data_IF_730919195670
#
_entry.id   IF_730919195670
#
_cell.length_a   1.000
_cell.length_b   1.000
_cell.length_c   1.000
_cell.angle_alpha   90.00
_cell.angle_beta   90.00
_cell.angle_gamma   90.00
#
_symmetry.space_group_name_H-M   'P 1'
#
loop_
_entity.id
_entity.type
_entity.pdbx_description
1 polymer ?
#
# COMPACT_ATOMS: atom_id res chain seq x y z
N UNK A 1 43.87 -14.27 -6.36
CA UNK A 1 43.19 -13.14 -5.37
C UNK A 1 42.37 -12.03 -6.00
N UNK A 2 42.63 -11.18 -6.92
CA UNK A 2 42.37 -10.48 -7.44
C UNK A 2 40.53 -10.71 -7.99
N UNK A 3 40.32 -11.85 -8.62
CA UNK A 3 39.35 -11.86 -9.54
C UNK A 3 38.32 -12.26 -8.08
N UNK A 4 38.28 -12.68 -6.72
CA UNK A 4 37.26 -12.94 -6.11
C UNK A 4 36.61 -11.61 -5.52
N UNK A 5 37.24 -10.36 -5.56
CA UNK A 5 36.87 -8.76 -5.01
C UNK A 5 36.03 -8.19 -6.14
N UNK A 6 35.98 -8.94 -7.51
CA UNK A 6 35.23 -8.16 -8.54
C UNK A 6 33.58 -8.77 -7.89
N UNK A 7 33.42 -10.42 -7.57
CA UNK A 7 32.39 -11.01 -7.37
C UNK A 7 31.42 -10.45 -6.26
N UNK A 8 32.20 -9.56 -5.46
CA UNK A 8 31.58 -8.51 -3.91
C UNK A 8 30.68 -7.71 -4.64
N UNK A 9 31.13 -6.91 -5.43
CA UNK A 9 31.19 -5.55 -6.23
C UNK A 9 29.01 -5.68 -6.97
N UNK A 10 28.68 -6.97 -6.94
CA UNK A 10 27.54 -7.42 -7.94
C UNK A 10 26.39 -7.63 -7.31
N UNK A 11 26.30 -7.21 -6.24
CA UNK A 11 24.99 -7.13 -5.09
C UNK A 11 24.32 -6.17 -5.63
N UNK A 12 23.25 -6.57 -6.04
CA UNK A 12 22.03 -5.67 -6.39
C UNK A 12 21.96 -4.80 -5.20
N UNK A 13 21.75 -3.43 -5.75
CA UNK A 13 21.54 -2.38 -4.16
C UNK A 13 20.06 -2.45 -4.66
N UNK A 14 19.34 -3.62 -3.64
CA UNK A 14 18.25 -4.08 -4.42
C UNK A 14 17.18 -2.86 -2.37
N UNK A 15 16.92 -1.67 -3.01
CA UNK A 15 15.79 -0.50 -2.08
C UNK A 15 14.83 -1.30 -1.98
N UNK A 16 14.61 -2.59 -1.19
CA UNK A 16 13.44 -3.43 -1.84
C UNK A 16 12.33 -2.55 -0.87
N UNK A 17 10.90 -2.42 -1.56
CA UNK A 17 9.99 -1.63 -1.09
C UNK A 17 8.85 -2.45 -1.45
N UNK A 18 8.05 -3.96 -0.76
CA UNK A 18 6.94 -4.32 -1.11
C UNK A 18 5.94 -3.66 0.15
N UNK A 19 4.77 -3.83 -0.21
CA UNK A 19 3.65 -3.49 0.91
C UNK A 19 2.63 -4.55 0.06
N UNK A 20 1.72 -5.27 1.18
CA UNK A 20 0.63 -5.90 0.99
C UNK A 20 -0.47 -4.68 2.38
N UNK A 21 -1.48 -5.05 1.67
CA UNK A 21 -3.19 -4.06 1.98
C UNK A 21 -4.01 -5.04 2.02
N UNK A 22 -4.52 -5.40 3.37
CA UNK A 22 -5.53 -6.28 3.24
C UNK A 22 -6.57 -5.09 4.07
N UNK A 23 -7.98 -5.79 3.25
CA UNK A 23 -8.76 -4.91 4.29
C UNK A 23 -9.94 -6.40 4.34
N UNK A 24 -10.81 -6.45 5.22
CA UNK A 24 -11.33 -7.80 5.61
C UNK A 24 -12.36 -7.40 6.53
N UNK A 25 -13.97 -7.34 5.57
CA UNK A 25 -15.13 -7.66 6.18
C UNK A 25 -15.76 -8.19 6.81
N UNK A 26 -16.20 -8.21 8.27
CA UNK A 26 -16.63 -9.08 8.75
C UNK A 26 -18.47 -9.28 8.52
N UNK A 27 -19.32 -10.46 9.07
CA UNK A 27 -20.03 -10.48 9.03
C UNK A 27 -21.18 -9.82 10.43
N UNK A 28 -19.98 -9.10 11.21
CA UNK A 28 -20.61 -8.65 12.60
C UNK A 28 -20.78 -6.92 12.24
N UNK A 29 -20.43 -6.07 10.90
CA UNK A 29 -20.42 -5.27 10.78
C UNK A 29 -19.16 -4.28 10.83
N UNK A 30 -18.46 -5.09 11.23
CA UNK A 30 -16.96 -4.62 11.73
C UNK A 30 -15.78 -5.01 10.39
N UNK A 31 -14.87 -4.28 10.38
CA UNK A 31 -13.49 -4.35 9.39
C UNK A 31 -12.05 -4.49 10.14
N UNK A 32 -11.49 -5.04 9.43
CA UNK A 32 -10.06 -5.16 9.84
C UNK A 32 -9.52 -5.02 8.36
N UNK A 33 -8.53 -4.08 9.30
CA UNK A 33 -7.54 -3.04 7.80
C UNK A 33 -6.29 -3.65 8.55
N UNK A 34 -5.44 -3.89 7.91
CA UNK A 34 -3.98 -4.67 7.87
C UNK A 34 -3.24 -4.10 6.95
N UNK A 35 -1.74 -3.51 6.93
CA UNK A 35 -0.94 -3.59 6.16
C UNK A 35 0.41 -4.10 6.78
N UNK A 36 1.12 -4.82 5.70
CA UNK A 36 2.86 -5.59 5.47
C UNK A 36 3.39 -4.57 4.93
N UNK A 37 4.55 -3.66 5.20
CA UNK A 37 5.62 -3.51 4.70
C UNK A 37 7.04 -4.36 4.38
N UNK A 38 7.29 -4.47 3.45
CA UNK A 38 8.99 -4.51 3.65
C UNK A 38 9.84 -3.47 3.36
N UNK A 39 10.77 -3.06 3.97
CA UNK A 39 11.99 -2.38 3.50
C UNK A 39 13.23 -3.08 3.26
N UNK A 40 13.98 -3.16 2.42
CA UNK A 40 15.29 -2.96 2.40
C UNK A 40 16.26 -2.35 2.84
N UNK A 41 17.29 -2.81 3.21
CA UNK A 41 18.46 -2.77 4.24
C UNK A 41 19.03 -1.26 4.21
N UNK A 42 18.97 -0.89 3.29
CA UNK A 42 18.97 0.41 2.72
C UNK A 42 18.10 1.20 2.86
N UNK A 43 17.55 1.23 2.66
CA UNK A 43 16.01 2.60 2.75
C UNK A 43 15.85 2.26 3.63
N UNK A 44 15.56 1.02 4.80
CA UNK A 44 15.88 1.00 6.85
C UNK A 44 16.73 1.56 7.22
N UNK A 45 17.99 1.99 6.59
CA UNK A 45 19.01 2.51 7.51
C UNK A 45 18.80 3.94 6.87
N UNK A 46 18.15 4.69 5.76
CA UNK A 46 18.10 6.14 5.72
C UNK A 46 17.19 6.71 6.35
N UNK A 47 15.84 5.83 6.65
CA UNK A 47 15.13 6.35 7.58
C UNK A 47 15.74 5.96 8.97
N UNK A 48 16.10 5.39 9.58
CA UNK A 48 16.52 5.19 10.84
C UNK A 48 17.80 6.39 10.98
N UNK A 49 18.32 6.92 9.97
CA UNK A 49 19.51 7.54 10.38
C UNK A 49 18.59 9.08 10.12
N UNK A 50 17.32 9.07 10.23
CA UNK A 50 16.77 10.58 10.06
C UNK A 50 15.80 10.77 11.47
N UNK A 51 16.11 9.32 12.57
CA UNK A 51 15.54 9.53 13.57
C UNK A 51 13.92 9.51 13.21
N UNK A 52 13.50 8.69 12.42
CA UNK A 52 12.26 8.52 11.87
C UNK A 52 11.86 7.07 12.35
N UNK A 53 10.87 6.48 12.96
CA UNK A 53 10.68 5.62 12.95
C UNK A 53 9.37 4.54 11.76
N UNK A 54 9.89 3.94 10.97
CA UNK A 54 8.94 3.35 9.74
C UNK A 54 7.90 2.41 9.98
N UNK A 55 7.41 2.38 11.61
CA UNK A 55 6.88 1.47 12.04
C UNK A 55 6.12 2.41 13.58
N UNK A 56 5.49 3.32 13.56
CA UNK A 56 5.43 4.19 14.48
C UNK A 56 4.11 3.95 15.36
N UNK A 57 2.96 2.63 13.90
CA UNK A 57 1.47 2.68 14.70
C UNK A 57 1.02 1.29 14.50
N UNK A 58 2.95 0.31 14.63
CA UNK A 58 2.27 -0.96 14.07
C UNK A 58 3.52 -1.99 14.80
N UNK A 59 3.85 -2.65 14.83
CA UNK A 59 4.79 -3.88 14.95
C UNK A 59 6.27 -4.22 13.93
N UNK A 60 7.35 -3.61 14.07
CA UNK A 60 8.33 -3.56 13.58
C UNK A 60 9.27 -4.37 13.95
N UNK A 61 10.01 -5.23 12.77
CA UNK A 61 10.77 -5.98 13.19
C UNK A 61 11.84 -5.72 11.96
N UNK A 62 13.53 -5.87 12.65
CA UNK A 62 14.67 -6.02 11.81
C UNK A 62 15.09 -7.71 11.81
N UNK A 63 14.76 -8.20 10.17
CA UNK A 63 15.58 -9.38 9.77
C UNK A 63 16.47 -10.10 9.80
N UNK A 64 17.15 -11.36 9.99
CA UNK A 64 18.49 -11.23 10.08
C UNK A 64 19.16 -11.44 8.62
N UNK A 65 18.25 -10.79 7.33
CA UNK A 65 19.28 -10.30 6.25
C UNK A 65 19.07 -8.84 6.05
N UNK A 66 18.75 -7.93 7.39
CA UNK A 66 18.84 -6.86 7.41
C UNK A 66 18.00 -6.11 6.86
N UNK A 67 16.43 -6.62 6.23
CA UNK A 67 15.81 -6.01 5.90
C UNK A 67 14.89 -6.03 7.24
N UNK A 68 13.62 -4.53 7.06
CA UNK A 68 12.82 -4.78 8.05
C UNK A 68 11.36 -4.69 7.49
N UNK A 69 10.83 -5.40 8.53
CA UNK A 69 9.45 -5.55 8.59
C UNK A 69 8.49 -4.47 9.32
N UNK A 70 7.25 -4.34 8.81
CA UNK A 70 6.23 -3.29 9.83
C UNK A 70 4.82 -3.78 9.60
N UNK A 71 4.48 -4.31 10.51
CA UNK A 71 2.85 -4.81 10.05
C UNK A 71 1.91 -3.69 10.92
N UNK A 72 1.13 -3.20 10.73
CA UNK A 72 -0.29 -2.74 11.25
C UNK A 72 -1.30 -3.56 11.27
N UNK A 73 -1.90 -3.46 12.13
CA UNK A 73 -3.56 -3.73 11.88
C UNK A 73 -4.93 -3.59 12.81
N UNK A 74 -5.74 -2.92 12.35
CA UNK A 74 -7.15 -2.53 13.17
C UNK A 74 -8.30 -3.06 13.13
N UNK A 75 -8.54 -3.39 13.86
CA UNK A 75 -10.38 -3.64 13.67
C UNK A 75 -11.01 -2.81 14.05
N UNK A 76 -12.16 -2.04 13.36
CA UNK A 76 -13.36 -1.08 14.19
C UNK A 76 -14.39 -2.00 13.41
N UNK A 77 -15.31 -1.11 14.11
CA UNK A 77 -17.08 -0.68 13.29
C UNK A 77 -16.70 -0.31 11.79
N UNK A 78 -17.51 -0.71 10.75
CA UNK A 78 -17.45 -0.03 9.61
C UNK A 78 -17.72 1.70 9.48
N UNK A 79 -18.64 2.11 10.35
CA UNK A 79 -18.79 3.58 10.58
C UNK A 79 -17.62 4.48 11.34
N UNK A 80 -17.01 3.49 12.55
CA UNK A 80 -16.00 4.42 12.86
C UNK A 80 -14.86 3.85 11.58
N UNK A 81 -14.64 3.52 11.14
CA UNK A 81 -13.68 3.42 9.68
C UNK A 81 -13.60 4.46 8.91
N UNK A 82 -15.50 4.69 8.58
CA UNK A 82 -15.47 5.89 7.89
C UNK A 82 -15.25 7.26 8.07
N UNK A 83 -15.91 7.32 9.39
CA UNK A 83 -15.67 8.59 10.21
C UNK A 83 -14.05 8.87 10.62
N UNK A 84 -13.08 7.95 10.46
CA UNK A 84 -11.66 8.23 10.59
C UNK A 84 -11.48 8.67 9.33
N UNK A 85 -11.70 7.66 7.83
CA UNK A 85 -10.88 8.26 6.78
C UNK A 85 -11.45 9.53 7.06
N UNK A 86 -12.57 9.93 6.39
CA UNK A 86 -13.08 11.24 6.55
C UNK A 86 -12.46 11.99 7.33
N UNK A 87 -12.36 12.26 8.75
CA UNK A 87 -11.49 13.05 9.93
C UNK A 87 -10.33 12.94 8.86
N UNK A 88 -9.28 12.19 8.62
CA UNK A 88 -7.88 12.14 8.05
C UNK A 88 -8.15 12.98 6.90
N UNK A 89 -8.76 13.29 6.05
CA UNK A 89 -9.54 13.72 4.64
C UNK A 89 -9.31 15.54 5.05
N UNK A 90 -10.51 15.77 6.19
CA UNK A 90 -10.38 16.69 6.42
C UNK A 90 -9.06 17.69 7.04
N UNK A 91 -8.41 16.77 7.66
CA UNK A 91 -6.63 16.92 8.40
C UNK A 91 -5.85 17.88 7.43
N UNK A 92 -5.70 16.42 6.69
CA UNK A 92 -4.93 16.79 4.69
C UNK A 92 -5.44 17.46 4.17
N UNK A 93 -6.94 18.23 4.18
CA UNK A 93 -6.73 19.46 3.93
C UNK A 93 -6.57 20.81 4.47
N UNK A 94 -6.29 20.49 5.51
CA UNK A 94 -5.65 22.04 6.60
C UNK A 94 -4.36 21.95 6.57
N UNK A 95 -3.83 21.04 5.75
CA UNK A 95 -2.15 20.87 5.39
C UNK A 95 -1.23 19.92 6.61
N UNK A 96 -2.42 18.67 6.88
CA UNK A 96 -1.50 17.97 8.04
C UNK A 96 -1.26 16.88 6.78
N UNK A 97 -0.44 16.09 6.88
CA UNK A 97 -0.21 14.18 6.54
C UNK A 97 -1.36 13.24 6.73
N UNK A 98 -2.15 12.82 5.74
CA UNK A 98 -3.04 11.80 5.58
C UNK A 98 -2.55 10.56 5.25
N UNK A 99 -2.68 9.58 6.33
CA UNK A 99 -2.00 8.54 5.45
C UNK A 99 -3.16 7.37 5.03
N UNK A 100 -4.43 7.77 5.06
CA UNK A 100 -5.87 7.32 4.09
C UNK A 100 -5.86 8.13 2.93
N UNK A 101 -4.74 9.04 2.47
CA UNK A 101 -5.30 9.76 1.32
C UNK A 101 -5.20 8.65 0.28
N UNK A 102 -6.11 8.86 -0.30
CA UNK A 102 -6.86 7.98 -1.70
C UNK A 102 -7.60 6.97 -1.76
N UNK A 103 -7.70 7.13 -0.14
CA UNK A 103 -8.77 5.63 0.10
C UNK A 103 -9.86 6.32 0.93
N UNK A 104 -11.26 5.79 0.13
CA UNK A 104 -12.48 5.96 0.75
C UNK A 104 -13.48 5.17 0.82
N UNK A 105 -13.85 4.71 2.17
CA UNK A 105 -15.21 3.60 2.33
C UNK A 105 -16.66 4.78 2.18
N UNK A 106 -17.81 3.97 1.93
CA UNK A 106 -18.89 4.30 1.91
C UNK A 106 -19.90 3.39 1.79
N UNK A 107 -21.05 3.61 2.58
CA UNK A 107 -22.09 2.95 2.78
C UNK A 107 -23.09 2.74 1.95
N UNK A 108 -23.42 2.00 1.58
CA UNK A 108 -24.87 1.62 0.36
C UNK A 108 -26.33 1.59 0.54
N UNK A 109 -26.66 1.39 -0.59
CA UNK A 109 -28.14 1.05 0.56
C UNK A 109 -28.15 -0.04 0.38
N UNK A 110 -28.32 -0.56 1.50
CA UNK A 110 -29.13 -2.08 1.81
C UNK A 110 -27.60 -2.85 2.33
N UNK A 111 -27.36 -4.33 2.37
CA UNK A 111 -26.04 -4.19 3.26
C UNK A 111 -24.47 -4.11 2.51
N UNK A 112 -24.39 -2.93 1.90
CA UNK A 112 -23.05 -3.09 0.97
C UNK A 112 -22.48 -2.06 1.65
N UNK A 113 -21.20 -1.97 0.99
CA UNK A 113 -20.11 -1.19 1.47
C UNK A 113 -19.01 -1.14 0.00
N UNK A 114 -19.11 0.18 0.01
CA UNK A 114 -17.89 0.35 -1.12
C UNK A 114 -16.33 0.73 -0.87
N UNK A 115 -15.50 0.34 -1.03
CA UNK A 115 -14.36 0.29 -1.18
C UNK A 115 -13.46 1.16 -2.39
N UNK A 116 -12.77 2.36 -2.39
CA UNK A 116 -12.02 3.09 -3.30
C UNK A 116 -10.91 3.21 -3.11
N UNK A 117 -9.70 2.59 -3.61
CA UNK A 117 -8.58 3.54 -4.12
C UNK A 117 -8.14 4.37 -4.52
N UNK A 118 -8.08 5.50 -4.47
CA UNK A 118 -7.65 6.11 -5.68
C UNK A 118 -5.80 5.80 -6.18
N UNK A 119 -5.67 5.02 -7.45
CA UNK A 119 -4.59 4.99 -7.82
C UNK A 119 -3.76 6.61 -8.78
N UNK A 120 -4.97 7.34 -9.12
CA UNK A 120 -4.27 8.45 -9.57
C UNK A 120 -3.98 9.06 -8.59
N UNK A 121 -3.98 9.41 -7.56
CA UNK A 121 -3.99 10.22 -6.34
C UNK A 121 -2.42 9.93 -6.10
N UNK A 122 -2.33 8.31 -5.93
CA UNK A 122 -1.42 7.72 -5.31
C UNK A 122 0.20 8.01 -6.71
N UNK A 123 -0.56 7.76 -7.93
CA UNK A 123 0.44 8.29 -8.98
C UNK A 123 0.79 9.24 -9.14
N UNK A 124 0.47 10.66 -8.71
CA UNK A 124 0.25 11.79 -8.22
C UNK A 124 1.29 12.58 -7.52
N UNK A 125 1.59 12.32 -6.18
CA UNK A 125 2.31 11.97 -5.26
C UNK A 125 3.83 11.40 -5.42
N UNK A 126 3.79 10.43 -5.93
CA UNK A 126 4.44 9.31 -6.66
C UNK A 126 5.59 10.57 -7.54
N UNK A 127 4.84 10.79 -8.64
CA UNK A 127 5.13 11.72 -9.43
C UNK A 127 5.82 13.36 -8.89
N UNK A 128 5.08 13.96 -7.99
CA UNK A 128 5.72 15.21 -6.98
C UNK A 128 7.07 14.58 -6.42
N UNK A 129 6.88 13.51 -5.32
CA UNK A 129 8.41 13.78 -5.16
C UNK A 129 9.39 12.92 -5.94
N UNK A 130 9.21 12.61 -7.30
CA UNK A 130 10.40 12.01 -7.87
C UNK A 130 10.95 13.58 -9.04
N UNK A 131 10.39 14.23 -8.76
CA UNK A 131 10.66 15.59 -9.33
C UNK A 131 11.79 15.89 -9.93
N UNK A 132 12.79 15.72 -9.42
CA UNK A 132 14.37 15.42 -9.75
C UNK A 132 14.61 15.03 -10.94
N UNK A 133 15.16 15.15 -12.19
CA UNK A 133 15.82 14.04 -12.75
C UNK A 133 16.54 13.06 -12.26
N UNK A 134 17.82 13.48 -11.69
CA UNK A 134 18.44 12.66 -10.62
C UNK A 134 18.27 11.60 -10.26
N UNK A 135 16.84 12.00 -9.42
CA UNK A 135 16.37 11.28 -8.16
C UNK A 135 15.31 10.10 -9.23
N UNK A 136 15.25 10.28 -10.22
CA UNK A 136 14.07 9.83 -10.99
C UNK A 136 14.70 8.22 -12.02
N UNK A 137 15.59 8.65 -12.20
CA UNK A 137 16.67 7.11 -12.56
C UNK A 137 16.72 6.20 -11.29
N UNK A 138 17.22 6.44 -10.15
CA UNK A 138 17.36 5.97 -8.85
C UNK A 138 15.80 5.30 -8.53
N UNK A 139 15.09 5.84 -8.37
CA UNK A 139 13.38 5.61 -8.24
C UNK A 139 13.31 4.80 -9.05
N UNK A 140 13.31 4.43 -10.56
CA UNK A 140 13.45 3.71 -11.21
C UNK A 140 13.85 2.44 -11.14
N UNK A 141 15.00 2.35 -10.91
CA UNK A 141 16.00 1.85 -10.53
C UNK A 141 15.16 0.78 -8.82
N UNK A 142 15.38 1.26 -8.04
CA UNK A 142 14.36 0.98 -7.12
C UNK A 142 13.79 0.06 -6.39
N UNK A 143 12.06 0.62 -7.82
CA UNK A 143 11.10 -0.04 -8.10
C UNK A 143 11.28 -0.86 -8.74
N UNK A 144 12.14 -1.55 -9.79
CA UNK A 144 12.23 -2.93 -10.10
C UNK A 144 12.06 -3.95 -9.55
N UNK A 145 10.58 -4.85 -9.99
CA UNK A 145 10.30 -5.83 -9.37
C UNK A 145 9.46 -5.70 -7.98
N UNK A 146 9.65 -4.07 -7.50
CA UNK A 146 9.11 -4.24 -6.48
C UNK A 146 7.30 -3.73 -6.63
N UNK A 147 6.51 -4.32 -5.73
CA UNK A 147 4.71 -3.74 -5.31
C UNK A 147 4.10 -3.17 -4.55
N UNK A 148 2.66 -2.75 -4.67
CA UNK A 148 1.71 -3.15 -3.87
C UNK A 148 0.94 -3.95 -4.51
N UNK A 149 0.46 -4.34 -3.09
CA UNK A 149 -0.82 -6.44 -3.37
C UNK A 149 -1.93 -5.57 -2.54
N UNK A 150 -2.91 -5.48 -3.16
CA UNK A 150 -4.15 -5.29 -2.46
C UNK A 150 -5.43 -6.04 -2.80
N UNK A 151 -5.51 -6.73 -1.05
CA UNK A 151 -6.91 -7.54 -1.16
C UNK A 151 -8.04 -7.09 -0.34
N UNK A 152 -9.31 -7.07 -1.14
CA UNK A 152 -10.18 -7.21 -0.03
C UNK A 152 -10.97 -8.33 0.09
N UNK A 153 -11.36 -8.73 0.96
CA UNK A 153 -12.12 -9.96 1.26
C UNK A 153 -13.61 -9.61 1.90
N UNK A 154 -14.39 -10.76 1.71
CA UNK A 154 -15.76 -10.32 2.61
C UNK A 154 -16.55 -11.42 2.35
N UNK A 155 -17.58 -11.86 3.02
CA UNK A 155 -19.21 -12.46 2.25
C UNK A 155 -19.21 -12.72 0.90
N UNK A 156 -19.48 -11.69 0.37
CA UNK A 156 -19.73 -11.73 -1.30
C UNK A 156 -18.87 -10.54 -1.84
N UNK A 157 -18.23 -10.84 -2.79
CA UNK A 157 -17.75 -9.47 -3.96
C UNK A 157 -18.76 -9.30 -5.00
N UNK A 158 -19.43 -8.07 -4.62
CA UNK A 158 -20.67 -7.75 -5.58
C UNK A 158 -20.45 -7.18 -6.90
N UNK A 159 -19.40 -6.30 -6.62
CA UNK A 159 -18.47 -5.08 -8.13
C UNK A 159 -16.90 -5.49 -7.61
N UNK A 160 -16.05 -5.53 -8.81
CA UNK A 160 -15.45 -5.22 -8.63
C UNK A 160 -14.23 -4.44 -9.78
N UNK A 161 -13.84 -3.89 -9.71
CA UNK A 161 -12.66 -3.69 -11.61
C UNK A 161 -11.40 -4.51 -11.07
N UNK A 162 -11.10 -5.16 -10.25
CA UNK A 162 -9.93 -5.88 -9.87
C UNK A 162 -10.10 -7.60 -10.14
N UNK A 163 -9.24 -8.29 -9.88
CA UNK A 163 -9.12 -10.15 -10.16
C UNK A 163 -10.46 -10.51 -9.05
N UNK A 164 -11.39 -10.94 -9.71
CA UNK A 164 -11.64 -11.59 -8.50
C UNK A 164 -11.26 -13.30 -7.89
N UNK A 165 -11.65 -13.60 -6.93
CA UNK A 165 -11.27 -15.44 -7.08
C UNK A 165 -12.26 -16.09 -7.20
N UNK A 166 -11.80 -17.11 -6.95
CA UNK A 166 -12.91 -18.10 -7.84
C UNK A 166 -14.28 -18.00 -7.08
N UNK A 167 -14.28 -18.06 -6.02
CA UNK A 167 -15.19 -17.99 -4.81
C UNK A 167 -16.05 -16.89 -4.48
N UNK A 168 -15.68 -16.38 -5.43
CA UNK A 168 -16.68 -14.87 -5.16
C UNK A 168 -16.19 -13.94 -3.62
N UNK A 169 -15.15 -14.98 -3.31
CA UNK A 169 -14.76 -13.64 -1.94
C UNK A 169 -13.99 -12.96 -1.80
N UNK A 170 -12.79 -12.60 -2.32
CA UNK A 170 -11.71 -11.51 -2.37
C UNK A 170 -11.57 -11.26 -3.88
N UNK A 171 -11.44 -9.87 -3.77
CA UNK A 171 -10.41 -9.18 -4.81
C UNK A 171 -9.23 -8.73 -4.88
N UNK A 172 -8.69 -8.56 -5.74
CA UNK A 172 -7.25 -8.37 -5.26
C UNK A 172 -6.90 -7.22 -6.62
N UNK A 173 -5.69 -6.63 -6.33
CA UNK A 173 -5.10 -5.97 -7.53
C UNK A 173 -3.49 -5.88 -6.99
N UNK A 174 -2.54 -6.05 -7.82
CA UNK A 174 -1.13 -5.67 -7.79
C UNK A 174 -0.80 -4.49 -8.58
N UNK A 175 -0.39 -3.67 -7.92
CA UNK A 175 0.54 -2.42 -8.26
C UNK A 175 2.38 -2.21 -8.27
N UNK A 176 2.30 -2.95 -9.65
CA UNK A 176 4.01 -2.64 -9.87
C UNK A 176 4.38 -1.32 -9.45
N UNK A 177 5.61 -0.89 -8.45
CA UNK A 177 6.08 0.78 -7.96
C UNK A 177 6.02 1.33 -9.40
N UNK A 178 7.21 0.54 -10.40
CA UNK A 178 6.98 1.75 -11.49
C UNK A 178 5.94 2.24 -11.89
N UNK A 179 4.51 1.49 -12.21
CA UNK A 179 3.72 2.19 -12.60
C UNK A 179 3.03 3.10 -11.93
N UNK A 180 3.47 3.58 -10.93
CA UNK A 180 3.32 5.00 -9.93
C UNK A 180 4.11 5.78 -10.55
N UNK A 181 5.52 5.72 -11.47
CA UNK A 181 6.15 6.60 -12.10
C UNK A 181 6.35 6.59 -13.32
N UNK A 182 6.41 5.74 -14.06
CA UNK A 182 6.01 5.57 -15.19
C UNK A 182 4.40 5.40 -15.90
N UNK A 183 4.24 5.87 -16.84
CA UNK A 183 3.08 5.65 -17.49
C UNK A 183 2.46 4.21 -17.48
N UNK A 184 1.25 3.55 -17.08
CA UNK A 184 0.75 2.27 -17.06
C UNK A 184 -0.70 2.19 -17.98
N UNK A 185 -0.74 1.77 -18.98
CA UNK A 185 -2.55 2.06 -19.45
C UNK A 185 -3.08 0.92 -19.05
N UNK A 186 -2.35 -0.30 -18.60
CA UNK A 186 -3.34 -1.28 -17.68
C UNK A 186 -3.56 -1.07 -16.31
N UNK A 187 -3.22 0.11 -15.38
CA UNK A 187 -3.35 0.03 -14.52
C UNK A 187 -4.18 1.41 -14.36
N UNK A 188 -5.89 0.72 -13.78
CA UNK A 188 -7.34 1.83 -13.46
C UNK A 188 -6.27 3.02 -12.41
N UNK A 189 -7.17 4.03 -12.72
CA UNK A 189 -7.44 5.12 -12.10
C UNK A 189 -7.70 5.09 -10.62
N UNK A 190 -8.64 3.82 -10.52
CA UNK A 190 -9.18 3.37 -9.11
C UNK A 190 -9.33 2.45 -8.89
N UNK A 191 -9.10 1.52 -7.72
CA UNK A 191 -9.12 0.30 -7.53
C UNK A 191 -11.00 0.22 -6.73
N UNK A 192 -11.59 -0.26 -7.29
CA UNK A 192 -13.09 -0.09 -6.91
C UNK A 192 -13.29 -1.34 -6.48
N UNK A 193 -14.41 -1.77 -5.11
CA UNK A 193 -14.77 -3.41 -4.95
C UNK A 193 -15.85 -2.64 -3.57
N UNK A 194 -17.05 -3.51 -4.16
CA UNK A 194 -18.39 -3.66 -3.29
C UNK A 194 -18.57 -5.01 -2.56
N UNK A 195 -18.93 -4.90 -1.51
CA UNK A 195 -18.28 -6.06 -0.63
C UNK A 195 -19.66 -5.94 0.24
N UNK A 196 -20.56 -6.89 0.32
CA UNK A 196 -22.12 -7.52 1.30
C UNK A 196 -21.39 -7.41 2.69
N UNK A 197 -22.18 -6.66 3.26
CA UNK A 197 -21.40 -7.01 5.18
C UNK A 197 -22.44 -7.83 5.67
N UNK A 198 -23.69 -8.80 5.17
CA UNK A 198 -24.50 -9.37 5.81
C UNK A 198 -25.10 -10.88 5.04
#
# INVERSE_FOLDING_TARGET
>A
MKKLLYLLLLMPLSACFDADLDFVVHDDETATMSAHMLLGPEMYGMIAQSGQDPCEEGVGTTNADGTFSCRVEETDTIDNLIAEIENGQKNAAQGGVNPNQGVSLERMEGPFVRLVFDLAELKRVAAESGADPSMMGMLQQAFQGHRIHMTITGKDIVETNGLLSADGRTAEITIPLRALIEPDPSLPDQFVTVVRTE
#
